data_IF_963986274652
#
_entry.id   IF_963986274652
#
_cell.length_a   1.000
_cell.length_b   1.000
_cell.length_c   1.000
_cell.angle_alpha   90.00
_cell.angle_beta   90.00
_cell.angle_gamma   90.00
#
_symmetry.space_group_name_H-M   'P 1'
#
loop_
_entity.id
_entity.type
_entity.pdbx_description
1 polymer ?
#
# COMPACT_ATOMS: atom_id res chain seq x y z
N UNK A 1 35.35 16.15 -38.52
CA UNK A 1 34.88 15.73 -37.32
C UNK A 1 33.91 15.64 -36.69
N UNK A 2 33.06 16.90 -37.30
CA UNK A 2 31.94 17.48 -36.91
C UNK A 2 30.41 16.26 -37.15
N UNK A 3 30.32 15.52 -38.00
CA UNK A 3 29.28 14.86 -38.51
C UNK A 3 29.25 13.27 -37.50
N UNK A 4 30.45 13.06 -36.81
CA UNK A 4 30.66 11.79 -35.81
C UNK A 4 29.88 11.97 -35.00
N UNK A 5 30.15 13.32 -34.42
CA UNK A 5 29.53 13.82 -33.04
C UNK A 5 28.08 14.35 -32.96
N UNK A 6 27.33 14.06 -34.23
CA UNK A 6 25.83 14.46 -34.19
C UNK A 6 25.29 12.60 -34.55
N UNK A 7 26.00 11.85 -34.57
CA UNK A 7 25.27 10.60 -35.29
C UNK A 7 25.75 9.85 -33.78
N UNK A 8 26.96 10.10 -32.74
CA UNK A 8 26.17 9.34 -31.29
C UNK A 8 25.79 9.97 -30.38
N UNK A 9 24.91 11.17 -31.00
CA UNK A 9 23.86 11.80 -30.09
C UNK A 9 22.56 11.56 -30.10
N UNK A 10 22.59 10.46 -31.21
CA UNK A 10 21.23 10.43 -31.95
C UNK A 10 20.45 8.86 -30.87
N UNK A 11 21.82 7.86 -30.17
CA UNK A 11 21.77 6.67 -29.83
C UNK A 11 21.29 6.72 -28.12
N UNK A 12 20.94 7.90 -27.38
CA UNK A 12 20.49 8.25 -25.91
C UNK A 12 19.25 8.78 -26.02
N UNK A 13 18.05 8.10 -26.41
CA UNK A 13 16.72 8.05 -25.86
C UNK A 13 16.58 6.89 -25.28
N UNK A 14 15.97 7.20 -24.20
CA UNK A 14 15.72 5.34 -23.61
C UNK A 14 14.39 5.12 -24.24
N UNK A 15 14.67 3.75 -24.73
CA UNK A 15 13.26 3.13 -25.45
C UNK A 15 12.07 3.29 -24.70
N UNK A 16 11.11 4.14 -24.34
CA UNK A 16 10.13 3.89 -23.54
C UNK A 16 9.39 4.16 -24.65
N UNK A 17 9.02 2.60 -25.25
CA UNK A 17 7.90 2.16 -26.37
C UNK A 17 6.54 2.91 -25.47
N UNK A 18 5.65 3.28 -26.44
CA UNK A 18 4.74 4.02 -25.72
C UNK A 18 3.50 3.07 -25.21
N UNK A 19 2.68 2.68 -24.23
CA UNK A 19 2.22 1.29 -23.53
C UNK A 19 1.16 1.16 -25.26
N UNK A 20 0.60 0.39 -25.57
CA UNK A 20 -0.43 -0.22 -26.65
C UNK A 20 -2.06 0.33 -26.33
N UNK A 21 -2.66 0.49 -26.69
CA UNK A 21 -3.75 0.99 -26.30
C UNK A 21 -4.63 -0.36 -25.35
N UNK A 22 -4.77 -1.48 -26.03
CA UNK A 22 -5.24 -2.78 -25.52
C UNK A 22 -4.70 -2.92 -23.83
N UNK A 23 -3.33 -2.71 -23.70
CA UNK A 23 -2.74 -2.80 -22.00
C UNK A 23 -3.61 -1.73 -21.19
N UNK A 24 -4.04 -0.22 -22.14
CA UNK A 24 -4.40 0.36 -21.26
C UNK A 24 -5.90 0.23 -20.86
N UNK A 25 -6.49 -0.50 -21.77
CA UNK A 25 -7.92 -1.63 -21.40
C UNK A 25 -8.04 -2.45 -20.53
N UNK A 26 -7.25 -3.15 -19.89
CA UNK A 26 -7.00 -3.97 -18.90
C UNK A 26 -6.70 -3.08 -17.61
N UNK A 27 -6.07 -1.80 -17.74
CA UNK A 27 -6.08 -1.20 -15.91
C UNK A 27 -7.64 -0.76 -16.00
N UNK A 28 -8.30 -0.51 -17.05
CA UNK A 28 -9.66 0.28 -16.50
C UNK A 28 -10.27 -1.15 -15.88
N UNK A 29 -10.00 -2.32 -17.14
CA UNK A 29 -10.40 -3.50 -15.93
C UNK A 29 -10.09 -3.38 -14.48
N UNK A 30 -9.21 -3.52 -14.10
CA UNK A 30 -8.43 -3.49 -12.85
C UNK A 30 -8.88 -2.67 -11.99
N UNK A 31 -9.18 -1.12 -12.55
CA UNK A 31 -10.07 -0.27 -12.05
C UNK A 31 -11.26 -0.60 -11.53
N UNK A 32 -12.27 -1.20 -12.25
CA UNK A 32 -13.36 -1.10 -12.42
C UNK A 32 -13.80 -2.88 -11.10
N UNK A 33 -12.50 -3.07 -11.06
CA UNK A 33 -12.68 -4.67 -9.80
C UNK A 33 -12.34 -4.72 -8.75
N UNK A 34 -11.11 -3.21 -8.88
CA UNK A 34 -10.61 -2.79 -7.58
C UNK A 34 -11.37 -1.77 -6.88
N UNK A 35 -12.25 -0.90 -7.46
CA UNK A 35 -13.54 -0.19 -7.26
C UNK A 35 -14.79 -1.17 -6.51
N UNK A 36 -15.17 -2.31 -6.88
CA UNK A 36 -15.87 -3.42 -6.80
C UNK A 36 -15.93 -4.06 -6.14
N UNK A 37 -14.39 -4.58 -5.70
CA UNK A 37 -13.53 -4.92 -4.54
C UNK A 37 -13.73 -3.80 -3.16
N UNK A 38 -13.35 -2.85 -3.59
CA UNK A 38 -13.52 -2.00 -2.48
C UNK A 38 -14.62 -1.50 -1.80
N UNK A 39 -15.69 -1.24 -2.64
CA UNK A 39 -17.01 -1.22 -2.06
C UNK A 39 -17.48 -2.36 -1.46
N UNK A 40 -17.33 -3.76 -1.57
CA UNK A 40 -17.35 -4.96 -0.79
C UNK A 40 -16.81 -4.92 0.43
N UNK A 41 -15.65 -4.43 0.41
CA UNK A 41 -14.58 -4.57 1.72
C UNK A 41 -15.52 -3.04 2.33
N UNK A 42 -15.87 -2.36 2.15
CA UNK A 42 -16.55 -0.83 2.55
C UNK A 42 -18.01 -1.84 3.68
N UNK A 43 -18.47 -2.11 2.98
CA UNK A 43 -19.73 -3.11 3.58
C UNK A 43 -18.74 -4.03 4.71
N UNK A 44 -18.13 -4.64 4.29
CA UNK A 44 -18.02 -6.04 5.20
C UNK A 44 -17.33 -4.93 6.35
N UNK A 45 -16.61 -4.09 6.63
CA UNK A 45 -15.96 -3.18 7.61
C UNK A 45 -16.71 -2.65 8.18
N UNK A 46 -17.84 -1.68 7.68
CA UNK A 46 -19.09 -1.28 8.16
C UNK A 46 -19.56 -2.24 9.43
N UNK A 47 -19.99 -3.45 9.12
CA UNK A 47 -20.70 -4.62 9.65
C UNK A 47 -19.75 -5.04 11.15
N UNK A 48 -18.10 -4.43 10.74
CA UNK A 48 -17.38 -5.58 11.88
C UNK A 48 -17.38 -4.30 12.68
N UNK A 49 -17.42 -3.06 12.36
CA UNK A 49 -17.08 -1.50 13.11
C UNK A 49 -18.42 -1.38 13.76
N UNK A 50 -19.41 -2.23 13.56
CA UNK A 50 -21.18 -2.22 14.07
C UNK A 50 -20.92 -3.19 15.22
N UNK A 51 -20.65 -4.25 14.61
CA UNK A 51 -20.62 -5.52 15.99
C UNK A 51 -19.25 -4.72 17.10
N UNK A 52 -17.97 -4.20 16.37
CA UNK A 52 -17.15 -3.97 17.69
C UNK A 52 -17.90 -2.77 18.50
N UNK A 53 -18.69 -1.81 17.95
CA UNK A 53 -19.30 -0.68 18.71
C UNK A 53 -20.24 -1.21 19.72
N UNK A 54 -20.64 -2.10 19.19
CA UNK A 54 -22.33 -2.57 20.00
C UNK A 54 -21.59 -3.80 21.04
N UNK A 55 -20.67 -4.67 20.83
CA UNK A 55 -20.31 -5.69 22.03
C UNK A 55 -19.10 -5.37 22.72
N UNK A 56 -18.00 -4.46 21.64
CA UNK A 56 -16.98 -4.33 23.14
C UNK A 56 -16.76 -2.72 23.49
N UNK A 57 -17.07 -1.91 22.55
CA UNK A 57 -16.98 -0.28 23.15
C UNK A 57 -18.23 0.44 23.52
N UNK A 58 -19.36 0.15 23.04
CA UNK A 58 -20.26 0.88 24.04
C UNK A 58 -20.32 1.88 24.70
N UNK A 59 -19.90 0.31 26.30
CA UNK A 59 -20.01 1.57 27.87
C UNK A 59 -18.95 2.60 27.67
N UNK A 60 -17.70 2.69 27.33
CA UNK A 60 -16.87 3.43 27.37
C UNK A 60 -17.12 4.39 25.94
N UNK A 61 -18.41 4.34 24.64
CA UNK A 61 -18.14 5.57 24.05
C UNK A 61 -19.13 6.19 24.85
N UNK A 62 -20.30 5.38 25.67
CA UNK A 62 -21.26 6.73 25.83
C UNK A 62 -21.12 7.20 27.26
N UNK A 63 -19.80 6.91 27.95
CA UNK A 63 -19.27 7.27 29.26
C UNK A 63 -18.43 8.90 28.81
N UNK A 64 -18.30 8.64 27.04
CA UNK A 64 -17.14 9.58 27.34
C UNK A 64 -18.05 10.80 26.14
N UNK A 65 -19.52 10.37 25.97
CA UNK A 65 -20.77 11.15 25.55
C UNK A 65 -20.77 10.55 23.64
N UNK A 66 -19.81 10.05 23.61
CA UNK A 66 -19.66 9.22 22.16
C UNK A 66 -20.89 8.25 21.15
N UNK A 67 -21.77 8.62 20.45
CA UNK A 67 -22.13 7.68 19.86
C UNK A 67 -21.51 6.43 19.37
N UNK A 68 -22.24 5.18 18.98
CA UNK A 68 -21.67 4.21 18.05
C UNK A 68 -21.46 3.88 16.80
N UNK A 69 -22.46 5.21 16.36
CA UNK A 69 -22.81 6.07 15.13
C UNK A 69 -21.03 6.83 14.76
N UNK A 70 -20.99 7.37 15.65
CA UNK A 70 -19.59 8.30 15.23
C UNK A 70 -18.56 7.47 15.40
N UNK A 71 -18.23 6.29 16.18
CA UNK A 71 -17.13 5.24 16.03
C UNK A 71 -17.04 4.98 14.70
N UNK A 72 -18.54 4.39 14.47
CA UNK A 72 -18.40 3.30 12.74
C UNK A 72 -17.90 4.69 11.56
N UNK A 73 -18.73 5.42 11.91
CA UNK A 73 -18.14 6.69 10.52
C UNK A 73 -17.16 6.99 10.53
N UNK A 74 -16.23 7.23 11.64
CA UNK A 74 -15.06 7.98 11.97
C UNK A 74 -13.53 6.85 11.22
N UNK A 75 -14.00 5.58 11.71
CA UNK A 75 -12.78 4.60 11.32
C UNK A 75 -13.32 4.42 9.85
N UNK A 76 -14.85 4.66 9.08
CA UNK A 76 -14.56 3.75 7.59
C UNK A 76 -14.35 4.83 6.57
N UNK A 77 -14.84 6.47 6.99
CA UNK A 77 -14.19 7.48 6.55
C UNK A 77 -13.41 7.73 5.78
N UNK A 78 -12.62 7.47 6.83
CA UNK A 78 -10.92 7.90 7.24
C UNK A 78 -9.90 6.51 6.37
N UNK A 79 -10.58 5.59 6.40
CA UNK A 79 -10.09 4.62 5.75
C UNK A 79 -10.49 4.51 4.21
N UNK A 80 -11.88 4.78 4.14
CA UNK A 80 -12.33 4.56 2.76
C UNK A 80 -11.28 6.12 1.89
N UNK A 81 -11.19 6.86 2.92
CA UNK A 81 -10.66 8.21 2.11
C UNK A 81 -9.11 7.63 1.74
N UNK A 82 -7.96 6.78 2.68
CA UNK A 82 -7.31 6.61 2.65
C UNK A 82 -7.19 5.57 1.39
N UNK A 83 -7.76 4.79 0.97
CA UNK A 83 -8.18 3.60 -0.54
C UNK A 83 -8.97 4.32 -1.45
N UNK A 84 -9.63 5.18 -1.45
CA UNK A 84 -9.43 6.54 -2.71
C UNK A 84 -8.75 7.05 -3.07
N UNK A 85 -7.31 7.62 -2.20
CA UNK A 85 -6.44 8.21 -2.26
C UNK A 85 -5.39 7.61 -2.76
N UNK A 86 -5.15 6.32 -2.82
CA UNK A 86 -4.55 5.22 -3.43
C UNK A 86 -4.97 5.01 -4.73
N UNK A 87 -6.93 4.61 -4.77
CA UNK A 87 -6.70 4.40 -6.17
C UNK A 87 -6.77 5.30 -7.10
N UNK A 88 -7.34 6.60 -6.98
CA UNK A 88 -7.33 7.91 -7.53
C UNK A 88 -5.91 8.63 -8.50
N UNK A 89 -4.62 7.44 -7.36
CA UNK A 89 -3.24 8.09 -7.82
C UNK A 89 -3.39 7.01 -8.56
N UNK A 90 -3.44 5.96 -8.56
CA UNK A 90 -2.81 4.56 -9.89
C UNK A 90 -3.92 5.16 -10.99
N UNK A 91 -4.88 5.66 -11.03
CA UNK A 91 -5.98 6.00 -11.58
C UNK A 91 -5.29 6.97 -12.70
N UNK A 92 -4.90 8.34 -11.70
CA UNK A 92 -4.04 9.23 -12.41
C UNK A 92 -2.99 8.98 -13.47
N UNK A 93 -2.12 8.29 -12.64
CA UNK A 93 -0.75 7.69 -12.75
C UNK A 93 -1.37 6.92 -14.18
N UNK A 94 -1.83 6.16 -14.49
CA UNK A 94 -2.28 4.69 -15.48
C UNK A 94 -2.73 5.69 -16.63
N UNK A 95 -3.67 7.03 -16.44
CA UNK A 95 -3.66 7.59 -17.69
C UNK A 95 -3.07 8.67 -18.01
N UNK A 96 -1.95 9.12 -17.23
CA UNK A 96 -0.91 9.88 -17.90
C UNK A 96 -0.74 9.99 -18.84
N UNK A 97 0.01 11.23 -19.86
CA UNK A 97 0.12 10.93 -21.01
C UNK A 97 1.63 9.94 -21.26
N UNK A 98 2.68 10.23 -20.66
CA UNK A 98 3.57 9.39 -20.55
C UNK A 98 3.79 7.78 -19.84
N UNK A 99 2.42 7.29 -20.40
CA UNK A 99 3.04 5.55 -19.14
C UNK A 99 3.51 5.44 -19.92
N UNK A 100 4.76 4.89 -19.22
CA UNK A 100 5.42 3.51 -19.10
C UNK A 100 5.30 2.27 -18.30
N UNK A 101 5.86 0.93 -19.14
CA UNK A 101 5.62 -0.22 -18.63
C UNK A 101 5.12 -0.23 -16.73
N UNK A 102 6.67 0.48 -15.90
CA UNK A 102 7.19 0.95 -14.52
C UNK A 102 5.61 1.93 -13.90
N UNK A 103 5.61 2.77 -14.77
CA UNK A 103 4.61 3.49 -14.33
C UNK A 103 2.99 2.76 -14.08
N UNK A 104 2.89 2.16 -15.30
CA UNK A 104 2.02 1.15 -15.20
C UNK A 104 1.60 0.67 -14.44
N UNK A 105 2.59 -0.56 -13.93
CA UNK A 105 3.22 -1.26 -12.59
C UNK A 105 2.51 -0.77 -11.51
N UNK A 106 3.49 0.31 -11.25
CA UNK A 106 2.84 1.58 -10.18
C UNK A 106 1.36 1.72 -10.13
N UNK A 107 1.03 2.26 -11.23
CA UNK A 107 -0.52 2.32 -10.92
C UNK A 107 -1.32 0.95 -10.16
N UNK A 108 -1.43 0.10 -11.36
CA UNK A 108 -1.98 -1.45 -10.77
C UNK A 108 -1.36 -1.76 -9.20
N UNK A 109 -0.27 -1.63 -9.03
CA UNK A 109 0.72 -1.70 -7.60
C UNK A 109 -0.55 -1.08 -6.05
N UNK A 110 -0.68 0.31 -6.61
CA UNK A 110 -1.48 1.13 -5.70
C UNK A 110 -2.97 0.95 -5.91
N UNK A 111 -3.66 0.96 -6.81
CA UNK A 111 -4.82 0.23 -7.19
C UNK A 111 -4.87 -0.92 -6.20
N UNK A 112 -4.05 -1.55 -6.02
CA UNK A 112 -4.42 -3.21 -5.68
C UNK A 112 -4.13 -3.39 -4.72
N UNK A 113 -3.19 -2.49 -3.64
CA UNK A 113 -2.90 -2.30 -2.83
C UNK A 113 -4.26 -1.25 -1.81
N UNK A 114 -4.67 -0.38 -2.53
CA UNK A 114 -5.33 0.55 -1.94
C UNK A 114 -6.97 -0.09 -1.69
N UNK A 115 -7.22 -0.81 -2.01
CA UNK A 115 -8.80 -1.35 -2.27
C UNK A 115 -9.07 -2.01 -0.65
N UNK A 116 -7.60 -2.39 0.08
CA UNK A 116 -7.18 -3.77 0.98
C UNK A 116 -6.58 -2.90 2.10
N UNK A 117 -6.43 -1.79 2.15
CA UNK A 117 -5.22 -1.17 3.21
C UNK A 117 -5.97 -1.94 4.67
N UNK A 118 -5.32 -2.52 5.73
CA UNK A 118 -5.49 -3.59 6.41
C UNK A 118 -6.58 -2.46 7.49
N UNK A 119 -7.35 -3.15 8.31
CA UNK A 119 -7.71 -2.41 9.33
C UNK A 119 -6.25 -2.35 10.23
N UNK A 120 -6.52 -1.93 11.24
CA UNK A 120 -5.38 -1.72 12.55
C UNK A 120 -5.16 -2.96 13.20
N UNK A 121 -3.68 -3.77 12.73
CA UNK A 121 -3.63 -5.03 12.90
C UNK A 121 -3.77 -5.52 14.51
N UNK A 122 -4.63 -5.06 15.46
CA UNK A 122 -5.13 -5.25 16.52
C UNK A 122 -6.76 -5.31 16.41
N UNK A 123 -7.78 -5.04 15.69
CA UNK A 123 -8.85 -5.19 15.15
C UNK A 123 -9.72 -6.14 14.57
N UNK A 124 -8.38 -7.47 14.23
CA UNK A 124 -8.59 -8.34 13.39
C UNK A 124 -9.64 -9.74 13.85
N UNK A 125 -10.96 -9.42 14.37
CA UNK A 125 -11.66 -10.24 14.37
C UNK A 125 -12.75 -10.89 12.82
N UNK A 126 -12.46 -12.08 12.96
CA UNK A 126 -12.79 -12.92 11.46
C UNK A 126 -13.99 -12.29 10.92
N UNK A 127 -13.83 -11.85 9.86
CA UNK A 127 -15.19 -11.79 8.85
C UNK A 127 -15.65 -13.06 7.77
N UNK A 128 -16.40 -13.72 8.45
CA UNK A 128 -16.78 -14.74 7.70
C UNK A 128 -17.91 -14.81 6.69
N UNK A 129 -17.54 -15.16 5.37
CA UNK A 129 -18.28 -14.91 4.27
C UNK A 129 -17.56 -15.56 2.97
N UNK A 130 -18.44 -15.86 2.36
CA UNK A 130 -17.90 -16.32 0.79
C UNK A 130 -16.99 -15.32 -0.15
N UNK A 131 -17.00 -13.98 -0.01
CA UNK A 131 -16.09 -13.11 -0.30
C UNK A 131 -14.75 -13.11 -0.09
N UNK A 132 -14.79 -13.32 1.08
CA UNK A 132 -13.26 -12.97 1.45
C UNK A 132 -12.27 -13.91 1.07
N UNK A 133 -11.95 -15.08 0.00
CA UNK A 133 -11.14 -15.57 -0.59
C UNK A 133 -10.66 -14.78 -1.45
N UNK A 134 -11.76 -13.76 -1.66
CA UNK A 134 -11.11 -13.01 -3.35
C UNK A 134 -10.72 -11.98 -3.05
N UNK A 135 -11.07 -11.30 -1.88
CA UNK A 135 -10.71 -9.96 -1.30
C UNK A 135 -9.35 -10.51 -0.72
N UNK A 136 -8.85 -11.37 -0.10
CA UNK A 136 -7.61 -11.79 0.48
C UNK A 136 -7.22 -11.99 -0.06
N UNK A 137 -6.96 -12.53 -1.60
CA UNK A 137 -6.57 -12.51 -2.93
C UNK A 137 -5.69 -11.39 -3.60
N UNK A 138 -6.78 -10.27 -3.45
CA UNK A 138 -6.79 -9.06 -4.02
C UNK A 138 -5.62 -8.47 -3.16
N UNK A 139 -5.47 -8.57 -1.46
CA UNK A 139 -4.70 -7.81 -0.69
C UNK A 139 -3.42 -8.51 -0.92
N UNK A 140 -3.02 -10.26 -0.86
CA UNK A 140 -1.92 -10.63 -0.96
C UNK A 140 -1.54 -10.15 -2.44
N UNK A 141 -1.99 -10.17 -3.35
CA UNK A 141 -1.28 -9.30 -4.72
C UNK A 141 -1.05 -8.20 -4.42
N UNK A 142 -1.80 -7.28 -3.89
CA UNK A 142 -1.65 -5.51 -3.69
C UNK A 142 -0.43 -5.38 -2.95
N UNK A 143 -0.15 -6.58 -2.02
CA UNK A 143 0.84 -6.18 -1.03
C UNK A 143 2.31 -6.55 -1.79
N UNK A 144 2.04 -7.83 -2.24
CA UNK A 144 3.59 -8.05 -3.15
C UNK A 144 3.94 -7.14 -4.07
N UNK A 145 2.69 -6.61 -5.05
CA UNK A 145 3.15 -6.22 -6.22
C UNK A 145 3.30 -4.89 -5.82
N UNK A 146 3.27 -4.17 -4.58
CA UNK A 146 3.49 -2.96 -3.83
C UNK A 146 4.82 -2.98 -3.49
N UNK A 147 5.22 -4.21 -2.80
CA UNK A 147 6.94 -3.71 -2.75
C UNK A 147 7.73 -4.59 -3.64
N UNK A 148 7.14 -4.81 -4.52
CA UNK A 148 8.18 -5.27 -6.22
C UNK A 148 7.81 -3.73 -6.39
N UNK A 149 7.29 -3.13 -6.84
CA UNK A 149 7.56 -1.95 -7.32
C UNK A 149 8.63 -1.00 -6.73
N UNK A 150 8.70 -1.37 -5.37
CA UNK A 150 9.69 -0.68 -4.71
C UNK A 150 11.40 -0.94 -4.89
N UNK A 151 11.35 -2.63 -5.45
CA UNK A 151 12.58 -3.51 -6.11
C UNK A 151 12.61 -2.66 -7.79
N UNK A 152 11.60 -2.75 -8.50
CA UNK A 152 12.21 -2.07 -9.56
C UNK A 152 11.98 -0.54 -10.45
N UNK A 153 11.65 0.41 -9.54
CA UNK A 153 11.28 1.63 -9.53
C UNK A 153 12.77 1.97 -9.12
N UNK A 154 12.79 3.20 -10.13
CA UNK A 154 12.37 3.73 -11.35
C UNK A 154 12.55 2.82 -12.66
N UNK A 155 13.47 2.65 -12.88
CA UNK A 155 13.62 1.91 -14.58
C UNK A 155 13.21 0.43 -14.80
N UNK A 156 12.40 -0.52 -14.15
CA UNK A 156 11.97 -1.72 -14.38
C UNK A 156 13.05 -2.58 -13.57
N UNK A 157 14.28 -2.24 -13.44
CA UNK A 157 14.95 -3.45 -13.87
C UNK A 157 15.14 -3.97 -11.84
N UNK A 158 15.44 -5.19 -11.52
CA UNK A 158 15.78 -5.68 -10.35
C UNK A 158 17.29 -5.54 -10.10
N UNK A 159 17.92 -4.38 -9.52
CA UNK A 159 19.24 -4.06 -8.71
C UNK A 159 19.53 -3.99 -7.46
N UNK A 160 19.89 -4.77 -6.87
CA UNK A 160 20.43 -5.59 -6.74
C UNK A 160 19.92 -7.03 -7.84
N UNK A 161 20.40 -7.57 -8.43
CA UNK A 161 19.88 -8.93 -8.97
C UNK A 161 19.22 -10.21 -7.94
N UNK A 162 19.40 -9.84 -6.46
CA UNK A 162 18.99 -11.18 -5.79
C UNK A 162 17.72 -10.50 -5.35
N UNK A 163 17.10 -9.26 -5.89
CA UNK A 163 16.05 -8.55 -5.52
C UNK A 163 14.67 -9.63 -6.29
N UNK A 164 15.36 -10.06 -7.23
CA UNK A 164 14.71 -11.35 -7.62
C UNK A 164 13.92 -12.28 -7.04
N UNK A 165 14.82 -13.06 -6.69
CA UNK A 165 14.88 -14.02 -5.18
C UNK A 165 13.76 -13.56 -3.99
N UNK A 166 14.02 -12.11 -3.62
CA UNK A 166 12.93 -12.18 -2.78
C UNK A 166 11.91 -11.60 -3.21
N UNK A 167 11.35 -11.22 -4.55
CA UNK A 167 9.87 -10.87 -5.27
C UNK A 167 9.70 -12.34 -5.48
N UNK A 168 10.05 -13.02 -5.85
CA UNK A 168 9.67 -14.50 -6.08
C UNK A 168 8.96 -15.47 -4.55
N UNK A 169 10.19 -15.20 -3.76
CA UNK A 169 9.32 -15.86 -2.29
C UNK A 169 8.31 -15.00 -1.30
N UNK A 170 8.14 -13.56 -2.11
CA UNK A 170 6.87 -12.67 -1.53
C UNK A 170 5.97 -12.89 -2.30
N UNK A 171 6.32 -13.30 -3.80
CA UNK A 171 5.27 -13.84 -4.81
C UNK A 171 4.32 -14.83 -3.94
N UNK A 172 5.57 -16.13 -3.89
CA UNK A 172 4.75 -17.43 -3.34
C UNK A 172 4.33 -17.55 -2.04
N UNK A 173 5.07 -16.96 -1.07
CA UNK A 173 3.88 -16.67 0.22
C UNK A 173 2.79 -15.88 0.22
N UNK A 174 2.74 -14.70 -0.70
CA UNK A 174 1.29 -14.39 -0.89
C UNK A 174 0.52 -15.18 -1.19
N UNK A 175 0.84 -15.63 -2.74
CA UNK A 175 -0.38 -16.54 -3.31
C UNK A 175 -0.91 -17.39 -1.92
N UNK A 176 -0.14 -18.32 -0.87
CA UNK A 176 -1.12 -19.33 -0.12
C UNK A 176 -1.86 -18.51 0.82
N UNK A 177 -1.78 -17.34 1.45
CA UNK A 177 -2.10 -16.34 2.35
C UNK A 177 -4.15 -16.76 2.36
N UNK A 178 -4.92 -16.99 1.11
CA UNK A 178 -6.33 -17.14 1.04
C UNK A 178 -6.50 -18.87 1.04
N UNK A 179 -5.54 -19.68 0.96
CA UNK A 179 -5.82 -21.10 0.74
C UNK A 179 -5.21 -21.75 2.15
N UNK A 180 -4.13 -21.22 2.48
CA UNK A 180 -3.54 -21.25 3.80
C UNK A 180 -3.14 -20.76 4.92
N UNK A 181 -4.03 -20.09 5.73
CA UNK A 181 -4.29 -19.51 6.79
C UNK A 181 -2.81 -19.29 7.71
N UNK A 182 -2.45 -20.54 8.14
CA UNK A 182 -1.08 -19.96 8.94
C UNK A 182 -0.15 -19.52 8.55
N UNK A 183 -0.07 -18.95 7.13
CA UNK A 183 0.71 -18.01 6.35
C UNK A 183 0.00 -16.79 6.29
N UNK A 184 -1.33 -16.54 6.59
CA UNK A 184 -1.51 -15.35 6.63
C UNK A 184 -1.51 -14.40 7.44
N UNK A 185 -0.42 -13.03 7.18
CA UNK A 185 0.39 -12.34 8.79
C UNK A 185 -1.21 -11.89 9.55
N UNK A 186 -2.00 -11.30 8.82
CA UNK A 186 -3.46 -10.71 9.36
C UNK A 186 -4.33 -11.88 10.33
N UNK A 187 -3.73 -12.79 10.22
CA UNK A 187 -3.85 -13.84 11.23
C UNK A 187 -2.93 -13.73 12.28
N UNK A 188 -1.98 -13.75 12.33
CA UNK A 188 -0.79 -14.06 13.58
C UNK A 188 -1.06 -12.90 14.64
N UNK A 189 -0.76 -13.76 15.62
CA UNK A 189 -0.85 -12.57 17.14
C UNK A 189 0.23 -12.08 17.15
N UNK A 190 -0.23 -10.76 18.34
CA UNK A 190 1.41 -9.83 19.17
C UNK A 190 1.76 -9.16 17.67
N UNK A 191 3.16 -8.26 18.24
CA UNK A 191 4.25 -8.24 16.78
C UNK A 191 4.48 -8.41 15.95
N UNK A 192 3.94 -9.79 15.53
CA UNK A 192 4.62 -10.74 14.39
C UNK A 192 4.48 -10.35 13.50
N UNK A 193 3.26 -10.26 13.18
CA UNK A 193 2.45 -9.62 11.52
C UNK A 193 2.90 -8.04 11.37
N UNK A 194 2.98 -7.50 11.92
CA UNK A 194 3.61 -5.81 11.85
C UNK A 194 5.52 -6.60 11.47
N UNK A 195 6.05 -6.64 12.00
CA UNK A 195 7.46 -6.73 12.08
C UNK A 195 7.89 -7.34 10.47
N UNK A 196 6.79 -8.70 10.41
CA UNK A 196 7.01 -9.13 8.80
C UNK A 196 6.62 -8.31 8.10
N UNK A 197 5.79 -7.45 8.07
CA UNK A 197 5.01 -6.58 7.15
C UNK A 197 5.65 -5.55 6.64
N UNK A 198 6.77 -4.94 7.80
CA UNK A 198 6.97 -3.77 7.76
C UNK A 198 8.71 -3.77 7.40
N UNK A 199 8.90 -5.22 7.38
CA UNK A 199 10.41 -5.68 7.21
C UNK A 199 10.31 -5.68 5.89
N UNK A 200 9.23 -5.98 4.99
CA UNK A 200 9.30 -5.70 3.41
C UNK A 200 9.40 -4.50 3.08
N UNK A 201 8.55 -3.89 3.81
CA UNK A 201 8.74 -2.06 3.23
C UNK A 201 10.33 -1.66 3.32
N UNK A 202 10.99 -2.09 4.22
CA UNK A 202 11.82 -1.74 5.07
C UNK A 202 13.05 -2.27 3.80
N UNK A 203 12.88 -3.60 3.33
CA UNK A 203 13.96 -4.05 2.48
C UNK A 203 13.80 -3.40 1.13
N UNK A 204 12.61 -2.86 0.98
CA UNK A 204 11.80 -1.82 -0.71
C UNK A 204 12.60 -0.11 -0.59
N UNK A 205 12.36 0.09 0.73
CA UNK A 205 13.15 1.61 1.22
C UNK A 205 14.67 1.48 1.20
N UNK A 206 15.11 0.45 1.77
CA UNK A 206 16.84 -0.06 1.77
C UNK A 206 17.52 -0.31 -0.01
N UNK A 207 16.58 -0.67 -0.50
CA UNK A 207 16.84 -1.32 -2.16
C UNK A 207 16.86 0.22 -3.21
N UNK A 208 15.66 0.80 -2.09
CA UNK A 208 15.61 2.29 -3.36
C UNK A 208 16.58 3.41 -2.80
N UNK A 209 17.23 3.47 -1.36
CA UNK A 209 18.00 4.37 -0.99
C UNK A 209 19.95 3.60 -1.59
N UNK A 210 19.51 2.45 -1.58
CA UNK A 210 21.05 1.65 -2.76
C UNK A 210 21.15 2.17 -3.76
N UNK A 211 19.80 1.80 -4.69
CA UNK A 211 19.94 2.49 -6.32
C UNK A 211 19.94 4.15 -5.96
N UNK A 212 19.71 4.86 -5.40
CA UNK A 212 19.92 6.30 -5.34
C UNK A 212 21.38 6.92 -5.19
N UNK A 213 21.93 5.93 -3.88
CA UNK A 213 23.94 6.22 -4.07
C UNK A 213 24.75 5.44 -4.99
N UNK A 214 24.14 4.49 -5.84
CA UNK A 214 25.06 3.63 -6.52
C UNK A 214 24.76 3.95 -8.27
N UNK A 215 23.16 4.28 -7.96
CA UNK A 215 23.02 3.46 -9.69
C UNK A 215 22.39 4.85 -10.52
N UNK A 216 21.56 5.44 -9.52
CA UNK A 216 20.57 6.16 -10.14
C UNK A 216 21.13 7.37 -10.83
N UNK A 217 20.78 8.14 -12.17
CA UNK A 217 20.94 9.42 -12.87
C UNK A 217 20.04 10.29 -11.85
N UNK A 218 20.75 11.86 -12.28
CA UNK A 218 20.11 12.83 -11.44
C UNK A 218 18.40 12.59 -11.42
N UNK A 219 17.85 12.13 -12.31
CA UNK A 219 16.05 11.96 -12.46
C UNK A 219 15.81 11.31 -12.11
N UNK A 220 16.08 9.94 -11.80
CA UNK A 220 16.20 9.10 -11.41
C UNK A 220 16.10 9.34 -9.82
N UNK A 221 17.37 9.76 -9.25
CA UNK A 221 17.43 10.49 -7.82
C UNK A 221 15.96 11.45 -7.67
N UNK A 222 15.98 12.40 -8.51
CA UNK A 222 14.44 13.19 -7.57
C UNK A 222 13.18 12.32 -7.44
N UNK A 223 13.13 10.89 -8.11
CA UNK A 223 11.94 10.18 -8.09
C UNK A 223 12.32 9.26 -7.23
N UNK A 224 13.24 8.92 -7.12
CA UNK A 224 13.04 7.98 -5.67
C UNK A 224 13.38 8.97 -4.36
N UNK A 225 13.77 9.72 -4.56
CA UNK A 225 13.78 10.62 -3.02
C UNK A 225 12.34 10.42 -2.91
N UNK A 226 11.59 11.35 -3.88
CA UNK A 226 9.72 11.26 -3.13
C UNK A 226 9.17 10.07 -2.99
N UNK A 227 9.42 8.96 -3.17
CA UNK A 227 9.56 7.30 -3.14
C UNK A 227 9.82 6.69 -1.54
N UNK A 228 11.03 7.41 -0.95
CA UNK A 228 11.98 6.95 -0.28
C UNK A 228 11.16 8.03 0.99
N UNK A 229 11.19 9.33 0.71
CA UNK A 229 10.07 10.20 1.92
C UNK A 229 8.63 9.59 2.26
N UNK A 230 8.27 9.59 1.40
CA UNK A 230 6.54 8.80 1.46
C UNK A 230 6.45 7.34 2.08
N UNK A 231 7.07 6.67 1.45
CA UNK A 231 7.11 5.29 2.24
C UNK A 231 7.90 4.85 3.61
N UNK A 232 9.17 6.20 4.15
CA UNK A 232 9.51 6.53 5.44
C UNK A 232 8.82 7.00 6.45
N UNK A 233 8.12 7.99 6.10
CA UNK A 233 6.78 8.66 6.86
C UNK A 233 6.02 7.71 6.90
N UNK A 234 5.22 6.71 5.88
CA UNK A 234 4.33 6.11 6.18
C UNK A 234 4.52 5.22 7.03
N UNK A 235 6.14 3.94 6.92
CA UNK A 235 6.68 2.67 7.64
C UNK A 235 6.91 4.05 9.01
N UNK A 236 7.25 4.45 9.03
CA UNK A 236 7.25 5.64 10.75
C UNK A 236 6.03 5.44 11.63
N UNK A 237 5.36 6.25 10.58
CA UNK A 237 4.37 6.70 10.93
C UNK A 237 3.06 5.61 11.80
N UNK A 238 3.21 4.26 11.13
CA UNK A 238 2.96 2.83 11.69
C UNK A 238 3.35 2.50 12.97
N UNK A 239 4.73 2.54 13.24
CA UNK A 239 5.58 2.63 14.14
C UNK A 239 5.03 3.04 14.98
N UNK A 240 5.03 4.84 15.07
CA UNK A 240 4.75 5.39 15.99
C UNK A 240 3.06 4.95 16.72
N UNK A 241 2.29 5.14 14.98
CA UNK A 241 0.90 4.69 15.92
C UNK A 241 0.68 3.32 16.62
N UNK A 242 1.42 2.23 16.22
CA UNK A 242 1.08 1.02 16.62
C UNK A 242 2.31 0.15 17.93
N UNK A 243 3.10 1.26 17.97
CA UNK A 243 4.07 0.73 19.19
C UNK A 243 3.31 0.61 20.64
N UNK A 244 2.37 0.79 21.17
CA UNK A 244 1.75 1.46 22.20
C UNK A 244 1.60 0.06 22.79
N UNK A 245 1.07 -0.69 21.39
CA UNK A 245 0.13 -1.71 21.77
C UNK A 245 0.98 -3.18 21.59
N UNK A 246 2.09 -2.82 21.38
CA UNK A 246 3.32 -3.64 21.19
C UNK A 246 3.83 -3.58 22.45
N UNK A 247 4.36 -2.40 23.30
CA UNK A 247 4.73 -2.48 24.84
C UNK A 247 4.23 -2.51 25.85
N UNK A 248 2.37 -2.10 25.76
CA UNK A 248 1.30 -2.55 26.45
C UNK A 248 0.53 -3.56 26.15
N UNK A 249 0.66 -4.99 26.39
CA UNK A 249 -0.32 -5.99 25.82
C UNK A 249 -1.21 -5.98 27.18
N UNK A 250 -1.41 -5.34 27.66
CA UNK A 250 -2.82 -4.83 28.58
C UNK A 250 -4.19 -3.53 27.59
N UNK A 251 -3.54 -3.32 26.41
CA UNK A 251 -4.25 -2.31 25.63
C UNK A 251 -5.11 -3.37 24.48
N UNK A 252 -4.24 -4.58 24.59
CA UNK A 252 -5.01 -5.22 23.82
C UNK A 252 -6.41 -6.06 24.19
N UNK A 253 -6.10 -5.95 25.60
CA UNK A 253 -7.26 -6.76 26.21
C UNK A 253 -8.10 -5.98 26.87
N UNK A 254 -7.68 -4.78 27.07
CA UNK A 254 -8.86 -3.72 27.55
C UNK A 254 -9.62 -2.30 26.62
N UNK A 255 -10.08 -1.70 26.99
CA UNK A 255 -10.94 -0.62 25.73
C UNK A 255 -9.85 0.27 25.32
N UNK A 256 -9.46 0.21 24.32
CA UNK A 256 -8.42 1.11 23.70
C UNK A 256 -8.81 2.00 22.70
N UNK A 257 -10.30 2.15 22.65
CA UNK A 257 -10.84 3.21 21.83
C UNK A 257 -10.58 4.49 21.67
N UNK A 258 -9.87 5.11 23.31
CA UNK A 258 -9.56 6.62 23.12
C UNK A 258 -8.28 6.37 22.49
N UNK A 259 -7.19 5.40 22.40
CA UNK A 259 -5.89 4.94 21.95
C UNK A 259 -6.30 5.37 20.37
N UNK A 260 -7.03 4.33 20.09
CA UNK A 260 -7.80 4.07 18.54
C UNK A 260 -8.25 5.55 17.79
N UNK A 261 -9.45 6.29 18.67
CA UNK A 261 -9.30 7.40 18.19
C UNK A 261 -8.32 8.89 17.76
N UNK A 262 -7.28 8.73 18.75
CA UNK A 262 -6.20 9.63 19.18
C UNK A 262 -5.66 9.22 17.80
N UNK A 263 -4.67 7.93 17.36
CA UNK A 263 -3.61 7.69 16.59
C UNK A 263 -4.56 7.77 15.03
N UNK A 264 -5.47 7.67 14.84
CA UNK A 264 -6.37 7.12 13.46
C UNK A 264 -6.30 8.25 12.87
N UNK A 265 -6.02 9.39 12.97
CA UNK A 265 -5.52 11.13 11.99
C UNK A 265 -4.48 10.83 11.51
N UNK A 266 -3.27 10.45 12.89
CA UNK A 266 -1.47 10.67 12.61
C UNK A 266 -1.72 9.53 11.31
N UNK A 267 -2.11 7.95 11.85
CA UNK A 267 -2.06 7.15 11.12
C UNK A 267 -2.22 7.08 9.37
N UNK A 268 -3.33 7.83 9.24
CA UNK A 268 -4.13 8.11 8.11
C UNK A 268 -3.15 9.11 7.11
N UNK A 269 -2.79 10.45 8.43
CA UNK A 269 -2.11 11.47 7.44
C UNK A 269 -0.41 10.56 6.86
N UNK A 270 -0.23 10.18 7.68
CA UNK A 270 1.51 9.08 7.31
C UNK A 270 0.76 8.61 6.15
N UNK A 271 -0.08 7.35 6.27
CA UNK A 271 0.00 6.31 4.38
C UNK A 271 -0.54 7.10 3.62
N UNK A 272 -0.96 8.47 3.80
CA UNK A 272 -1.36 8.97 2.45
C UNK A 272 -0.20 9.82 1.50
N UNK A 273 0.89 9.97 2.63
CA UNK A 273 2.11 10.08 1.99
C UNK A 273 2.69 9.34 0.99
N UNK A 274 2.55 8.29 0.89
CA UNK A 274 2.88 7.12 -0.12
C UNK A 274 2.52 7.13 -1.01
N UNK A 275 1.13 7.32 -1.18
CA UNK A 275 0.96 7.33 -2.53
C UNK A 275 0.57 8.70 -3.21
N UNK A 276 0.59 9.65 -2.54
CA UNK A 276 0.64 11.23 -3.08
C UNK A 276 2.23 11.50 -3.59
N UNK A 277 3.15 11.71 -2.41
CA UNK A 277 4.67 11.35 -3.05
C UNK A 277 4.94 10.26 -4.45
N UNK A 278 4.41 8.91 -4.34
CA UNK A 278 4.79 8.35 -5.52
C UNK A 278 3.78 9.24 -6.41
N UNK A 279 2.55 9.75 -6.56
CA UNK A 279 2.00 10.49 -7.60
C UNK A 279 3.37 11.99 -8.21
N UNK A 280 3.61 12.45 -7.36
CA UNK A 280 4.62 13.73 -7.47
C UNK A 280 5.86 13.20 -8.13
N UNK A 281 6.48 11.76 -8.06
CA UNK A 281 7.41 11.55 -8.62
C UNK A 281 7.35 10.95 -10.07
N UNK A 282 6.10 10.30 -10.00
CA UNK A 282 5.67 10.10 -11.68
C UNK A 282 5.35 11.16 -12.48
N UNK A 283 4.35 12.06 -12.18
CA UNK A 283 4.08 13.18 -12.78
C UNK A 283 4.65 14.02 -12.61
N UNK A 284 6.14 14.55 -12.20
CA UNK A 284 6.92 15.74 -12.29
C UNK A 284 8.00 15.27 -12.11
N UNK A 285 8.56 13.93 -12.28
CA UNK A 285 9.63 13.42 -13.08
C UNK A 285 9.76 12.88 -14.13
N UNK A 286 8.65 11.74 -13.93
CA UNK A 286 8.82 10.88 -15.18
C UNK A 286 8.11 10.60 -16.61
#
# INVERSE_FOLDING_TARGET
MGEILMTANAALQPIHAPVPHRIRQIVFAILVVTCGAGIANVFGRFEQLRHLAATYYHPYLIQAGLSDNFYIWYFLSSETLLALTFAVTGGIIALHRSTTYVTLFAAIALMLFGVTVPPPMHALVTLQGSIHPLLCFVHAIGFALFVIFLYIFPDGRFVPRWTVILSIVLIGWSLMWPFYPPLNPYRWTHALPFLVLNFWFATGIGIQIYRYTHISSPVQQQQTKWVVFGLTAAVLGDFITHIAWYIFPSLQRGPDWLLQVAHQPFFIASQLLAPLAIAVSILRFG
#
